data_IF_679800214030
#
_entry.id   IF_679800214030
#
_cell.length_a   1.000
_cell.length_b   1.000
_cell.length_c   1.000
_cell.angle_alpha   90.00
_cell.angle_beta   90.00
_cell.angle_gamma   90.00
#
_symmetry.space_group_name_H-M   'P 1'
#
loop_
_entity.id
_entity.type
_entity.pdbx_description
1 polymer ?
#
# COMPACT_ATOMS: atom_id res chain seq x y z
N UNK A 1 -12.78 7.87 -8.84
CA UNK A 1 -13.72 7.40 -9.36
C UNK A 1 -14.41 6.29 -7.82
N UNK A 2 -15.47 6.93 -7.61
CA UNK A 2 -16.31 5.72 -6.45
C UNK A 2 -16.64 4.76 -7.04
N UNK A 3 -16.19 3.94 -6.46
CA UNK A 3 -16.47 1.93 -7.14
C UNK A 3 -17.65 1.76 -7.16
N UNK A 4 -18.02 1.99 -8.47
CA UNK A 4 -19.77 1.43 -8.56
C UNK A 4 -19.15 -0.01 -9.32
N UNK A 5 -19.13 -0.96 -8.96
CA UNK A 5 -18.99 -2.34 -9.53
C UNK A 5 -18.73 -3.43 -8.92
N UNK A 6 -18.35 -4.96 -9.21
CA UNK A 6 -18.27 -5.81 -8.78
C UNK A 6 -16.94 -5.58 -7.79
N UNK A 7 -16.21 -4.93 -7.91
CA UNK A 7 -14.92 -4.63 -7.14
C UNK A 7 -14.60 -4.06 -6.09
N UNK A 8 -15.99 -3.01 -5.90
CA UNK A 8 -16.42 -2.20 -4.87
C UNK A 8 -15.85 -2.69 -3.69
N UNK A 9 -16.31 -3.66 -3.65
CA UNK A 9 -16.33 -4.02 -1.94
C UNK A 9 -14.38 -4.27 -1.39
N UNK A 10 -14.07 -4.96 -3.10
CA UNK A 10 -12.29 -5.51 -2.74
C UNK A 10 -11.80 -3.62 -2.74
N UNK A 11 -12.09 -2.47 -3.21
CA UNK A 11 -11.90 -1.42 -3.06
C UNK A 11 -11.63 -0.83 -1.50
N UNK A 12 -13.11 -1.08 -1.24
CA UNK A 12 -13.86 -0.78 0.15
C UNK A 12 -12.78 -1.58 1.56
N UNK A 13 -12.63 -2.60 0.90
CA UNK A 13 -11.49 -3.54 1.68
C UNK A 13 -10.06 -3.11 1.98
N UNK A 14 -9.41 -2.26 0.97
CA UNK A 14 -8.22 -1.84 0.42
C UNK A 14 -7.76 -0.39 1.10
N UNK A 15 -9.13 0.82 1.08
CA UNK A 15 -9.23 1.56 2.15
C UNK A 15 -9.25 1.90 3.15
N UNK A 16 -10.03 0.60 4.41
CA UNK A 16 -10.32 0.30 5.33
C UNK A 16 -8.98 0.13 5.84
N UNK A 17 -8.20 -0.90 5.30
CA UNK A 17 -6.80 -1.11 6.08
C UNK A 17 -5.94 0.13 5.58
N UNK A 18 -6.01 0.61 4.16
CA UNK A 18 -4.81 1.41 4.14
C UNK A 18 -4.99 2.84 4.85
N UNK A 19 -5.84 3.44 4.83
CA UNK A 19 -6.21 4.57 5.62
C UNK A 19 -6.68 4.42 7.29
N UNK A 20 -6.62 3.13 7.74
CA UNK A 20 -6.49 3.05 9.20
C UNK A 20 -5.58 3.85 9.93
N UNK A 21 -5.79 3.84 11.23
CA UNK A 21 -5.14 4.77 11.86
C UNK A 21 -3.04 4.16 11.76
N UNK A 22 -2.37 4.58 11.60
CA UNK A 22 -1.09 3.62 11.71
C UNK A 22 0.10 4.97 11.91
N UNK A 23 1.46 4.57 12.22
CA UNK A 23 2.60 5.43 12.39
C UNK A 23 3.10 5.97 11.06
N UNK A 24 2.96 5.44 10.22
CA UNK A 24 3.31 6.09 8.74
C UNK A 24 4.86 6.45 8.75
N UNK A 25 5.45 5.38 9.52
CA UNK A 25 7.03 5.72 9.73
C UNK A 25 7.62 5.41 8.14
N UNK A 26 7.02 4.52 7.47
CA UNK A 26 7.62 4.45 6.34
C UNK A 26 7.71 5.73 5.22
N UNK A 27 6.02 5.83 4.91
CA UNK A 27 5.86 7.08 4.12
C UNK A 27 7.05 8.20 4.65
N UNK A 28 7.37 8.47 5.56
CA UNK A 28 8.07 9.66 6.83
C UNK A 28 9.80 9.34 6.49
N UNK A 29 10.01 8.51 6.58
CA UNK A 29 11.17 7.58 6.28
C UNK A 29 11.66 8.42 4.02
N UNK A 30 10.61 7.81 3.24
CA UNK A 30 10.68 8.16 2.26
C UNK A 30 10.88 9.49 1.77
N UNK A 31 9.84 10.45 2.30
CA UNK A 31 9.23 11.77 2.29
C UNK A 31 10.68 13.03 3.21
N UNK A 32 10.99 12.57 4.19
CA UNK A 32 12.38 13.22 4.77
C UNK A 32 13.32 12.95 3.75
N UNK A 33 14.11 11.34 3.38
CA UNK A 33 15.13 11.22 2.60
C UNK A 33 15.19 12.12 1.25
N UNK A 34 13.68 11.95 0.53
CA UNK A 34 13.88 13.00 -0.57
C UNK A 34 13.53 14.67 -0.54
N UNK A 35 13.31 14.49 0.53
CA UNK A 35 13.79 16.36 0.95
C UNK A 35 15.01 16.68 1.51
N UNK A 36 16.15 15.56 1.86
CA UNK A 36 17.18 15.72 1.73
C UNK A 36 17.99 16.14 0.46
N UNK A 37 17.21 15.64 -0.30
CA UNK A 37 17.88 15.62 -2.08
C UNK A 37 17.40 16.69 -3.00
N UNK A 38 16.27 17.66 -2.12
CA UNK A 38 15.40 18.39 -3.13
C UNK A 38 14.55 17.75 -4.43
N UNK A 39 14.26 16.86 -3.78
CA UNK A 39 12.97 16.04 -4.60
C UNK A 39 11.92 16.25 -4.38
N UNK A 40 10.92 16.43 -5.59
CA UNK A 40 9.79 16.91 -5.42
C UNK A 40 9.21 16.51 -4.81
N UNK A 41 7.84 17.01 -4.05
CA UNK A 41 7.47 16.59 -3.02
C UNK A 41 6.19 15.40 -3.64
N UNK A 42 5.85 16.21 -4.70
CA UNK A 42 4.39 15.70 -5.08
C UNK A 42 4.89 13.98 -5.94
N UNK A 43 6.28 13.61 -6.60
CA UNK A 43 6.43 12.83 -6.59
C UNK A 43 7.00 12.01 -5.24
N UNK A 44 8.14 12.63 -4.15
CA UNK A 44 7.92 11.96 -3.23
C UNK A 44 6.73 11.06 -2.47
N UNK A 45 5.72 11.81 -2.25
CA UNK A 45 4.67 11.15 -1.83
C UNK A 45 3.94 10.38 -2.49
N UNK A 46 3.68 10.27 -4.03
CA UNK A 46 3.36 8.80 -4.70
C UNK A 46 4.16 7.66 -4.48
N UNK A 47 5.81 7.50 -4.37
CA UNK A 47 6.76 6.65 -3.87
C UNK A 47 6.25 6.40 -2.38
N UNK A 48 6.19 7.44 -1.45
CA UNK A 48 5.98 6.85 0.04
C UNK A 48 4.65 6.32 -0.08
N UNK A 49 3.22 6.68 -0.73
CA UNK A 49 2.30 6.17 -0.65
C UNK A 49 2.67 4.46 -0.88
N UNK A 50 3.60 3.99 -2.74
CA UNK A 50 3.57 2.68 -3.01
C UNK A 50 4.03 1.96 -1.89
N UNK A 51 4.93 2.37 -1.05
CA UNK A 51 6.09 1.73 0.48
C UNK A 51 4.79 1.55 1.48
N UNK A 52 3.63 2.23 1.54
CA UNK A 52 2.92 2.10 2.60
C UNK A 52 1.80 1.09 2.05
N UNK A 53 1.15 1.06 0.80
CA UNK A 53 0.61 -0.35 0.20
C UNK A 53 1.56 -1.46 0.17
N UNK A 54 2.50 -1.62 -0.15
CA UNK A 54 3.41 -2.59 0.58
C UNK A 54 3.56 -3.12 1.91
N UNK A 55 3.78 -1.92 2.79
CA UNK A 55 3.25 -2.38 4.03
C UNK A 55 1.82 -3.10 4.44
N UNK A 56 0.87 -2.08 3.79
CA UNK A 56 -0.54 -2.78 4.46
C UNK A 56 -0.71 -4.22 3.86
N UNK A 57 -0.54 -4.21 2.87
CA UNK A 57 -1.15 -5.25 2.28
C UNK A 57 -0.51 -6.82 3.33
N UNK A 58 0.64 -6.59 3.48
CA UNK A 58 1.74 -7.58 4.44
C UNK A 58 0.55 -7.87 5.95
N UNK A 59 0.74 -6.33 6.22
CA UNK A 59 -0.21 -6.80 7.43
C UNK A 59 -1.89 -7.38 7.37
N UNK A 60 -2.36 -7.19 5.92
CA UNK A 60 -3.77 -8.07 5.87
C UNK A 60 -3.45 -9.32 5.29
N UNK A 61 -2.10 -9.77 4.65
CA UNK A 61 -1.97 -11.31 4.96
C UNK A 61 -1.41 -11.87 6.11
N UNK A 62 -1.22 -11.24 6.92
CA UNK A 62 0.09 -11.42 8.27
C UNK A 62 -1.73 -11.55 9.27
N UNK A 63 -2.49 -11.22 8.89
CA UNK A 63 -3.48 -10.81 10.18
C UNK A 63 -4.55 -12.30 9.49
N UNK A 64 -4.49 -13.04 8.76
CA UNK A 64 -4.88 -14.15 8.19
C UNK A 64 -5.09 -15.33 9.02
N UNK A 65 -6.49 -16.35 8.94
CA UNK A 65 -5.98 -17.43 10.34
C UNK A 65 -4.68 -18.21 9.78
N UNK A 66 -4.67 -18.44 8.66
CA UNK A 66 -3.33 -19.38 7.80
C UNK A 66 -2.09 -18.77 8.30
N UNK A 67 -2.15 -17.33 9.07
CA UNK A 67 -0.59 -16.58 9.40
C UNK A 67 -0.54 -16.07 10.81
N UNK A 68 -0.86 -14.92 11.40
CA UNK A 68 -1.18 -14.72 12.76
C UNK A 68 -2.32 -14.98 13.92
N UNK A 69 -3.61 -14.83 12.84
CA UNK A 69 -5.13 -15.54 13.10
C UNK A 69 -5.38 -14.31 14.07
N UNK A 70 -4.89 -13.04 13.45
CA UNK A 70 -5.33 -11.66 14.20
C UNK A 70 -6.73 -11.44 14.26
N UNK A 71 -7.47 -11.04 15.43
CA UNK A 71 -8.87 -10.70 15.28
C UNK A 71 -8.96 -9.01 15.01
N UNK A 72 -8.05 -8.60 15.28
CA UNK A 72 -8.04 -6.96 16.31
C UNK A 72 -6.78 -6.62 15.48
N UNK A 73 -6.43 -4.95 14.77
CA UNK A 73 -5.58 -4.30 14.89
C UNK A 73 -5.44 -3.12 14.45
N UNK A 74 -5.04 -2.89 15.66
CA UNK A 74 -4.82 -1.34 16.53
C UNK A 74 -6.13 -1.12 17.28
N UNK A 75 -7.05 -2.00 17.60
CA UNK A 75 -8.12 -1.46 18.39
C UNK A 75 -9.40 -1.69 17.33
N UNK A 76 -8.80 -1.99 16.26
CA UNK A 76 -10.44 -2.11 14.86
C UNK A 76 -10.41 -3.61 14.60
N UNK A 77 -11.53 -4.66 14.17
CA UNK A 77 -11.45 -5.29 13.37
C UNK A 77 -10.24 -5.57 11.96
N UNK A 78 -9.59 -6.99 12.36
CA UNK A 78 -8.79 -6.91 11.39
C UNK A 78 -9.39 -6.94 9.98
N UNK A 79 -8.61 -6.91 8.43
CA UNK A 79 -9.49 -6.90 7.40
C UNK A 79 -10.18 -8.51 7.24
N UNK A 80 -9.75 -9.94 7.00
CA UNK A 80 -10.80 -11.01 7.08
C UNK A 80 -11.95 -10.93 8.10
N UNK A 81 -11.93 -10.06 9.40
CA UNK A 81 -12.81 -10.19 10.51
C UNK A 81 -14.24 -8.91 9.71
N UNK A 82 -13.67 -8.12 9.02
CA UNK A 82 -14.46 -6.72 8.78
C UNK A 82 -15.34 -7.08 7.96
N UNK A 83 -14.54 -7.85 6.84
CA UNK A 83 -15.17 -8.54 5.51
C UNK A 83 -15.21 -9.24 5.34
N UNK A 84 -14.18 -10.53 5.12
CA UNK A 84 -14.17 -12.33 4.77
C UNK A 84 -12.44 -12.34 4.43
N UNK A 85 -12.17 -13.99 4.81
CA UNK A 85 -11.01 -14.14 4.11
C UNK A 85 -10.78 -13.89 2.73
N UNK A 86 -11.61 -14.19 1.87
CA UNK A 86 -11.30 -13.65 0.66
C UNK A 86 -11.05 -12.43 -0.32
N UNK A 87 -12.00 -11.53 0.38
CA UNK A 87 -11.95 -10.18 0.17
C UNK A 87 -10.88 -9.48 0.92
N UNK A 88 -10.22 -10.69 1.85
CA UNK A 88 -8.81 -9.63 2.90
C UNK A 88 -7.67 -10.12 1.92
N UNK A 89 -7.82 -11.25 1.24
CA UNK A 89 -6.67 -12.07 0.04
C UNK A 89 -7.00 -11.21 -0.81
N UNK A 90 -7.45 -10.82 -1.76
CA UNK A 90 -7.79 -10.08 -2.82
C UNK A 90 -7.31 -8.54 -2.37
N UNK A 91 -7.62 -7.78 -1.22
CA UNK A 91 -7.36 -6.45 -1.21
C UNK A 91 -5.94 -6.23 -0.96
N UNK A 92 -5.42 -7.56 -0.11
CA UNK A 92 -3.70 -8.00 0.17
C UNK A 92 -2.80 -7.46 -1.70
N UNK A 93 -3.77 -8.31 -2.49
CA UNK A 93 -2.86 -8.39 -4.11
C UNK A 93 -2.93 -7.06 -4.32
N UNK A 94 -4.42 -6.83 -4.18
CA UNK A 94 -4.71 -5.38 -5.09
C UNK A 94 -3.92 -4.54 -4.55
N UNK A 95 -3.64 -4.02 -3.29
CA UNK A 95 -2.63 -3.00 -3.00
C UNK A 95 -0.84 -3.20 -3.18
N UNK A 96 -0.98 -4.76 -3.19
CA UNK A 96 1.00 -5.06 -3.39
C UNK A 96 0.64 -4.63 -5.39
N UNK A 97 -0.36 -5.00 -5.79
CA UNK A 97 -0.11 -4.59 -7.51
C UNK A 97 -0.55 -3.04 -7.64
N UNK A 98 -1.03 -2.33 -6.94
CA UNK A 98 -1.23 -0.90 -6.73
C UNK A 98 -0.17 -0.61 -6.63
N UNK A 99 0.82 -0.84 -5.75
CA UNK A 99 2.34 -0.43 -5.23
C UNK A 99 3.36 -0.19 -6.77
N UNK A 100 3.42 -1.21 -7.44
CA UNK A 100 3.94 -1.26 -8.55
C UNK A 100 3.15 -0.41 -9.57
N UNK A 101 1.61 -0.32 -9.89
CA UNK A 101 1.16 0.46 -10.85
C UNK A 101 1.24 2.47 -10.27
N UNK A 102 1.41 2.32 -9.43
CA UNK A 102 1.52 4.07 -8.55
C UNK A 102 3.46 4.09 -9.66
N UNK A 103 4.50 3.48 -9.05
CA UNK A 103 5.74 3.30 -9.32
C UNK A 103 6.04 3.87 -11.11
N UNK A 104 5.10 2.85 -11.47
CA UNK A 104 5.60 2.97 -13.23
C UNK A 104 4.61 4.27 -13.61
N UNK A 105 4.13 5.21 -13.43
CA UNK A 105 2.89 5.75 -13.47
C UNK A 105 4.05 7.83 -13.64
N UNK A 106 4.23 7.82 -14.78
CA UNK A 106 5.00 9.19 -14.84
C UNK A 106 4.87 10.22 -14.31
N UNK A 107 3.49 10.67 -13.72
CA UNK A 107 3.29 11.26 -12.26
C UNK A 107 3.86 10.76 -11.10
N UNK A 108 4.50 9.89 -11.46
CA UNK A 108 5.66 9.75 -10.24
C UNK A 108 7.05 10.22 -10.17
N UNK A 109 7.48 10.24 -11.58
CA UNK A 109 8.42 10.46 -11.82
C UNK A 109 9.02 11.09 -13.14
N UNK A 110 9.30 11.64 -14.18
CA UNK A 110 9.25 12.11 -15.73
C UNK A 110 10.32 10.88 -16.39
N UNK A 111 11.15 10.67 -16.14
CA UNK A 111 12.07 10.29 -16.45
C UNK A 111 12.41 8.31 -15.95
N UNK A 112 11.58 7.50 -16.86
CA UNK A 112 11.56 5.94 -17.39
C UNK A 112 12.42 5.04 -16.47
N UNK A 113 13.56 5.56 -16.48
CA UNK A 113 14.95 4.59 -15.75
C UNK A 113 15.09 5.41 -14.51
N UNK A 114 14.74 5.85 -13.69
CA UNK A 114 14.58 6.25 -12.14
C UNK A 114 13.04 5.46 -11.92
N UNK A 115 11.99 5.56 -12.65
CA UNK A 115 10.63 4.78 -12.17
C UNK A 115 11.05 3.51 -12.56
N UNK A 116 11.80 2.81 -12.96
CA UNK A 116 12.59 1.49 -12.94
C UNK A 116 13.34 0.84 -12.14
N UNK A 117 13.93 1.47 -11.41
CA UNK A 117 15.21 1.45 -10.34
C UNK A 117 14.43 1.31 -9.27
N UNK A 118 13.11 2.55 -8.98
CA UNK A 118 12.62 2.61 -8.04
C UNK A 118 11.66 0.95 -7.94
N UNK A 119 11.05 0.38 -8.90
CA UNK A 119 10.09 -0.47 -8.98
C UNK A 119 11.51 -1.48 -8.79
N UNK A 120 12.52 -1.60 -9.36
CA UNK A 120 13.10 -2.56 -8.89
C UNK A 120 14.13 -2.53 -7.24
N UNK A 121 14.01 -1.50 -6.76
CA UNK A 121 13.94 -1.27 -5.39
C UNK A 121 13.13 -2.17 -4.64
N UNK A 122 11.66 -1.05 -4.89
CA UNK A 122 10.84 -2.25 -4.06
C UNK A 122 10.70 -3.68 -3.85
N UNK A 123 10.62 -3.79 -5.06
CA UNK A 123 10.50 -5.46 -5.70
C UNK A 123 11.57 -6.23 -5.16
N UNK A 124 12.52 -6.07 -4.64
CA UNK A 124 14.19 -6.57 -3.88
C UNK A 124 13.54 -6.57 -2.17
N UNK A 125 13.34 -5.51 -2.18
CA UNK A 125 12.80 -5.01 -0.79
C UNK A 125 11.44 -6.10 0.19
N UNK A 126 10.42 -6.12 -1.03
CA UNK A 126 9.39 -7.19 -0.43
C UNK A 126 9.76 -8.30 -0.56
#
# INVERSE_FOLDING_TARGET
MMGVGPEARVVEAMRYTSLNSGKRIRPFLVTASANLFNVDEAAALRVAAAVEFVHCYSLIHDDLPAMDDDDLRRGKPTCHIKFDEATAILAGDALLTKAFEVLADENTHGNSSVRVELISALAKAS
#
